data_IF_828676920199
#
_entry.id   IF_828676920199
#
_cell.length_a   1.000
_cell.length_b   1.000
_cell.length_c   1.000
_cell.angle_alpha   90.00
_cell.angle_beta   90.00
_cell.angle_gamma   90.00
#
_symmetry.space_group_name_H-M   'P 1'
#
loop_
_entity.id
_entity.type
_entity.pdbx_description
1 polymer ?
#
# COMPACT_ATOMS: atom_id res chain seq x y z
N UNK A 1 19.89 4.72 0.27
CA UNK A 1 18.35 5.10 -0.13
C UNK A 1 18.33 6.03 -0.82
N UNK A 2 18.81 7.06 -1.36
CA UNK A 2 18.70 7.75 -2.62
C UNK A 2 18.33 7.37 -3.59
N UNK A 3 19.16 6.69 -3.83
CA UNK A 3 19.50 5.55 -5.12
C UNK A 3 18.30 4.30 -5.36
N UNK A 4 17.91 3.92 -4.21
CA UNK A 4 16.80 3.17 -4.00
C UNK A 4 15.35 3.70 -4.92
N UNK A 5 15.26 5.17 -4.13
CA UNK A 5 14.18 5.51 -4.77
C UNK A 5 13.75 6.03 -6.20
N UNK A 6 15.45 6.38 -6.64
CA UNK A 6 15.66 7.23 -7.97
C UNK A 6 15.08 5.99 -8.72
N UNK A 7 15.54 4.65 -8.48
CA UNK A 7 15.13 3.63 -9.57
C UNK A 7 13.69 2.80 -9.30
N UNK A 8 12.67 3.39 -8.32
CA UNK A 8 11.57 2.63 -8.18
C UNK A 8 11.00 3.73 -9.12
N UNK A 9 11.19 5.10 -8.85
CA UNK A 9 10.26 5.94 -9.66
C UNK A 9 10.98 5.82 -11.24
N UNK A 10 11.97 5.40 -11.69
CA UNK A 10 12.03 5.31 -12.72
C UNK A 10 11.60 4.17 -13.33
N UNK A 11 11.38 3.31 -12.27
CA UNK A 11 10.59 2.11 -13.05
C UNK A 11 9.19 2.28 -12.74
N UNK A 12 8.88 2.81 -12.15
CA UNK A 12 7.32 3.88 -12.19
C UNK A 12 6.88 4.06 -13.45
N UNK A 13 7.71 5.23 -13.82
CA UNK A 13 8.10 6.29 -14.65
C UNK A 13 8.01 5.23 -16.41
N UNK A 14 8.68 4.42 -16.81
CA UNK A 14 9.01 3.19 -17.49
C UNK A 14 8.01 2.49 -17.74
N UNK A 15 6.78 1.94 -16.53
CA UNK A 15 6.03 1.16 -17.01
C UNK A 15 4.99 2.21 -17.30
N UNK A 16 4.78 3.64 -17.32
CA UNK A 16 3.69 4.37 -17.40
C UNK A 16 3.89 4.39 -19.43
N UNK A 17 5.15 4.45 -20.27
CA UNK A 17 5.88 4.86 -21.30
C UNK A 17 5.18 3.34 -21.86
N UNK A 18 5.02 2.20 -21.71
CA UNK A 18 4.81 0.87 -21.91
C UNK A 18 3.44 0.72 -22.11
N UNK A 19 2.38 0.87 -20.93
CA UNK A 19 1.19 1.52 -21.39
C UNK A 19 0.32 2.04 -22.29
N UNK A 20 1.16 2.59 -22.87
CA UNK A 20 0.07 3.87 -23.93
C UNK A 20 -0.44 3.13 -25.15
N UNK A 21 -0.50 2.21 -25.53
CA UNK A 21 -0.76 1.48 -26.97
C UNK A 21 -1.74 0.49 -26.65
N UNK A 22 -2.59 0.86 -25.90
CA UNK A 22 -4.00 -0.01 -25.84
C UNK A 22 -5.21 1.03 -25.03
N UNK A 23 -6.17 1.09 -26.30
CA UNK A 23 -7.77 1.50 -25.80
C UNK A 23 -7.92 1.08 -24.74
N UNK A 24 -7.92 0.79 -23.38
CA UNK A 24 -8.41 0.56 -22.67
C UNK A 24 -9.11 1.39 -21.99
N UNK A 25 -10.53 1.30 -21.46
CA UNK A 25 -11.62 2.22 -20.71
C UNK A 25 -11.30 2.40 -19.47
N UNK A 26 -9.37 2.27 -18.69
CA UNK A 26 -9.40 2.18 -17.58
C UNK A 26 -8.52 3.59 -17.08
N UNK A 27 -8.89 3.94 -16.30
CA UNK A 27 -8.14 5.45 -15.85
C UNK A 27 -6.72 5.27 -15.30
N UNK A 28 -5.72 5.30 -15.54
CA UNK A 28 -4.44 4.58 -15.61
C UNK A 28 -3.79 4.52 -13.98
N UNK A 29 -3.47 5.68 -14.06
CA UNK A 29 -3.22 6.20 -12.49
C UNK A 29 -4.53 6.75 -11.20
N UNK A 30 -3.93 6.55 -10.02
CA UNK A 30 -5.30 6.88 -9.05
C UNK A 30 -3.93 7.04 -7.90
N UNK A 31 -4.63 8.29 -7.19
CA UNK A 31 -3.89 8.34 -5.81
C UNK A 31 -4.01 8.05 -4.85
N UNK A 32 -4.43 7.64 -4.09
CA UNK A 32 -4.75 7.02 -2.47
C UNK A 32 -4.37 7.57 -1.06
N UNK A 33 -4.69 8.39 -0.49
CA UNK A 33 -4.63 8.74 0.51
C UNK A 33 -5.29 7.87 1.33
N UNK A 34 -4.67 6.69 2.85
CA UNK A 34 -5.14 5.92 3.15
C UNK A 34 -5.29 5.94 4.70
N UNK A 35 -5.85 6.01 5.72
CA UNK A 35 -6.02 5.97 7.14
C UNK A 35 -6.68 4.43 7.76
N UNK A 36 -5.42 3.39 8.26
CA UNK A 36 -5.77 2.51 9.30
C UNK A 36 -5.83 2.40 10.57
N UNK A 37 -6.34 1.56 11.41
CA UNK A 37 -6.96 0.83 12.59
C UNK A 37 -6.15 -0.37 13.03
N UNK A 38 -5.18 -1.06 13.67
CA UNK A 38 -5.51 -1.99 14.05
C UNK A 38 -4.28 -2.43 14.91
N UNK A 39 -4.07 -3.56 15.08
CA UNK A 39 -2.89 -3.97 16.69
C UNK A 39 -1.70 -3.63 16.29
N UNK A 40 -1.12 -2.71 15.18
CA UNK A 40 -0.10 -2.03 14.87
C UNK A 40 -0.74 -0.59 15.25
N UNK A 41 -1.53 0.26 15.60
CA UNK A 41 -2.18 1.29 16.13
C UNK A 41 -2.49 2.16 15.07
N UNK A 42 -2.90 3.07 14.97
CA UNK A 42 -3.07 4.33 13.43
C UNK A 42 -1.99 3.92 12.75
N UNK A 43 -2.43 3.77 11.74
CA UNK A 43 -1.45 3.91 10.12
C UNK A 43 -2.00 5.07 9.75
N UNK A 44 -1.10 5.77 8.60
CA UNK A 44 -1.07 6.56 7.68
C UNK A 44 -0.50 6.04 6.40
N UNK A 45 -1.07 5.85 5.01
CA UNK A 45 -0.44 5.83 3.94
C UNK A 45 -0.90 6.59 2.80
N UNK A 46 0.29 6.51 1.93
CA UNK A 46 -0.24 6.81 0.10
C UNK A 46 0.36 5.60 -0.45
N UNK A 47 -0.55 5.31 -1.71
CA UNK A 47 -0.45 4.82 -2.57
C UNK A 47 -0.58 5.98 -3.64
N UNK A 48 0.42 4.87 -4.87
CA UNK A 48 0.25 5.70 -5.95
C UNK A 48 -0.22 4.27 -7.21
N UNK A 49 -1.35 3.89 -7.42
CA UNK A 49 -1.60 3.15 -8.19
C UNK A 49 -1.76 3.00 -9.67
N UNK A 50 -0.88 2.13 -10.43
CA UNK A 50 -1.37 2.35 -12.09
C UNK A 50 -2.24 0.97 -12.29
N UNK A 51 -3.29 1.11 -13.20
CA UNK A 51 -3.96 0.17 -13.58
C UNK A 51 -3.39 -0.25 -14.71
N UNK A 52 -2.71 -1.61 -14.89
CA UNK A 52 -2.33 -2.24 -16.08
C UNK A 52 -3.30 -2.25 -17.09
N UNK A 53 -4.82 -3.30 -16.53
CA UNK A 53 -5.55 -3.47 -17.06
C UNK A 53 -6.81 -3.44 -16.28
N UNK A 54 -8.16 -4.04 -16.82
CA UNK A 54 -9.15 -3.68 -16.16
C UNK A 54 -8.80 -4.68 -13.94
N UNK A 55 -8.30 -5.94 -14.33
CA UNK A 55 -8.01 -7.02 -13.37
C UNK A 55 -6.86 -6.68 -12.51
N UNK A 56 -5.85 -5.83 -12.92
CA UNK A 56 -4.29 -5.36 -12.27
C UNK A 56 -4.22 -4.46 -12.43
N UNK A 57 -3.77 -4.09 -11.02
CA UNK A 57 -3.30 -2.70 -10.48
C UNK A 57 -1.32 -2.58 -10.08
N UNK A 58 -0.89 -2.40 -10.10
CA UNK A 58 0.38 -1.85 -9.45
C UNK A 58 1.28 -0.48 -9.21
N UNK A 59 1.55 -0.50 -7.79
CA UNK A 59 2.27 1.24 -7.93
C UNK A 59 3.31 1.00 -6.45
N UNK A 60 3.73 1.95 -6.20
CA UNK A 60 3.98 2.42 -4.89
C UNK A 60 3.26 2.43 -3.97
N UNK A 61 3.84 2.22 -2.62
CA UNK A 61 3.18 2.83 -1.58
C UNK A 61 4.17 3.25 -0.56
N UNK A 62 3.82 4.55 0.00
CA UNK A 62 4.45 5.14 0.87
C UNK A 62 3.92 5.08 2.94
N UNK A 63 3.69 4.29 3.73
CA UNK A 63 3.19 4.16 4.98
C UNK A 63 4.38 4.86 6.37
N UNK A 64 3.56 4.86 7.28
CA UNK A 64 3.79 5.07 8.25
C UNK A 64 2.62 4.44 9.53
N UNK A 65 3.36 4.22 10.68
CA UNK A 65 2.60 3.74 12.16
C UNK A 65 3.36 3.64 13.02
N UNK A 66 2.94 3.44 14.40
CA UNK A 66 3.42 3.47 15.75
C UNK A 66 4.68 2.61 15.68
N UNK A 67 4.97 1.68 14.92
CA UNK A 67 6.53 0.70 15.00
C UNK A 67 7.34 1.63 13.84
N UNK A 68 6.64 1.95 12.75
CA UNK A 68 7.53 3.01 11.96
C UNK A 68 7.34 3.28 10.41
N UNK A 69 7.96 3.51 9.44
CA UNK A 69 7.69 4.07 8.02
C UNK A 69 8.09 2.62 7.26
N UNK A 70 7.10 2.89 6.24
CA UNK A 70 7.69 2.04 5.00
C UNK A 70 7.61 2.00 3.24
N UNK A 71 8.14 1.61 2.94
CA UNK A 71 8.17 2.07 1.10
C UNK A 71 7.98 0.40 0.53
N UNK A 72 7.09 0.33 0.06
CA UNK A 72 6.62 -0.93 -0.68
C UNK A 72 6.28 -0.54 -2.10
N UNK A 73 6.09 -1.69 -3.02
CA UNK A 73 5.77 -2.14 -4.00
C UNK A 73 4.13 -2.83 -3.90
N UNK A 74 3.25 -2.40 -4.47
CA UNK A 74 1.94 -2.96 -4.01
C UNK A 74 1.13 -3.48 -5.19
N UNK A 75 0.90 -4.98 -5.45
CA UNK A 75 0.32 -5.46 -6.82
C UNK A 75 -1.45 -6.00 -6.15
N UNK A 76 -2.31 -5.15 -7.02
CA UNK A 76 -4.02 -5.94 -6.40
C UNK A 76 -4.50 -6.84 -7.64
N UNK A 77 -4.89 -7.95 -7.45
CA UNK A 77 -5.68 -8.46 -8.25
C UNK A 77 -7.37 -8.22 -8.30
N UNK A 78 -8.30 -7.19 -9.09
CA UNK A 78 -9.22 -7.05 -8.76
C UNK A 78 -10.66 -7.54 -9.95
N UNK A 79 -10.75 -8.24 -8.93
CA UNK A 79 -12.64 -9.38 -9.09
C UNK A 79 -13.43 -8.51 -9.79
N UNK A 80 -13.57 -8.22 -11.42
CA UNK A 80 -14.73 -7.22 -11.80
C UNK A 80 -16.31 -8.05 -11.95
N UNK A 81 -17.20 -7.37 -11.38
CA UNK A 81 -18.62 -7.80 -10.84
C UNK A 81 -19.13 -6.68 -12.37
N UNK A 82 -19.98 -7.53 -12.71
CA UNK A 82 -21.54 -6.75 -13.27
C UNK A 82 -22.01 -5.49 -12.61
N UNK A 83 -21.90 -5.26 -11.89
CA UNK A 83 -22.27 -4.14 -10.86
C UNK A 83 -20.77 -3.22 -10.38
N UNK A 84 -20.72 -2.25 -11.50
CA UNK A 84 -19.40 -1.16 -11.17
C UNK A 84 -19.43 -0.66 -9.65
N UNK A 85 -20.16 -1.02 -8.70
CA UNK A 85 -20.20 -0.01 -7.43
C UNK A 85 -19.84 -0.98 -6.44
N UNK A 86 -19.00 -2.09 -6.56
CA UNK A 86 -18.78 -3.06 -5.90
C UNK A 86 -17.48 -3.79 -5.94
N UNK A 87 -16.47 -3.46 -5.88
CA UNK A 87 -15.41 -4.73 -6.82
C UNK A 87 -15.01 -5.21 -5.60
N UNK A 88 -14.56 -6.57 -5.46
CA UNK A 88 -13.63 -7.23 -4.78
C UNK A 88 -12.02 -7.12 -4.94
N UNK A 89 -11.07 -6.70 -4.17
CA UNK A 89 -9.81 -7.25 -4.72
C UNK A 89 -9.07 -8.41 -3.78
N UNK A 90 -7.96 -8.80 -4.11
CA UNK A 90 -6.79 -9.47 -3.39
C UNK A 90 -5.53 -8.54 -3.83
N UNK A 91 -4.08 -8.76 -3.20
CA UNK A 91 -3.54 -8.77 -3.29
C UNK A 91 -1.94 -8.66 -2.49
N UNK A 92 -0.56 -8.26 -2.71
CA UNK A 92 0.12 -7.98 -1.73
C UNK A 92 1.23 -6.92 -2.06
N UNK A 93 1.95 -6.38 -1.32
CA UNK A 93 2.73 -5.33 -1.24
C UNK A 93 4.23 -5.96 -0.56
N UNK A 94 5.00 -5.61 -1.38
CA UNK A 94 6.32 -5.75 -0.59
C UNK A 94 7.30 -5.02 -1.02
N UNK A 95 8.45 -4.84 0.15
CA UNK A 95 9.29 -3.54 0.03
C UNK A 95 10.43 -3.55 1.23
N UNK A 96 10.59 -2.61 2.05
CA UNK A 96 11.55 -2.39 2.87
C UNK A 96 10.93 -1.36 4.55
N UNK A 97 10.84 -1.80 5.47
CA UNK A 97 10.51 -0.85 6.61
C UNK A 97 11.85 -0.39 7.50
N UNK A 98 11.57 0.59 7.95
CA UNK A 98 12.46 1.18 9.10
C UNK A 98 11.49 1.33 9.75
N UNK A 99 11.57 0.41 10.90
CA UNK A 99 10.52 -0.51 12.19
C UNK A 99 11.27 -0.52 13.30
N UNK A 100 10.59 -0.12 14.53
CA UNK A 100 11.09 -0.69 15.81
C UNK A 100 10.38 -1.98 15.91
N UNK A 101 10.85 -2.73 17.18
CA UNK A 101 10.62 -4.00 17.61
C UNK A 101 8.66 -4.07 17.48
N UNK A 102 8.02 -4.86 17.19
CA UNK A 102 6.72 -5.33 16.97
C UNK A 102 6.38 -5.31 18.83
N UNK A 103 5.18 -4.98 19.06
CA UNK A 103 5.59 -5.71 20.70
C UNK A 103 5.86 -4.67 22.08
N UNK A 104 7.13 -4.19 21.24
CA UNK A 104 7.80 -2.88 21.94
C UNK A 104 7.50 -1.69 21.74
N UNK A 105 5.48 -1.52 22.35
CA UNK A 105 5.57 0.29 22.14
C UNK A 105 5.80 1.02 23.26
N UNK A 106 6.84 1.85 23.05
CA UNK A 106 6.97 2.76 23.93
C UNK A 106 5.95 3.80 24.35
N UNK A 107 4.86 2.98 24.85
CA UNK A 107 3.62 3.43 25.52
C UNK A 107 4.25 4.77 27.05
N UNK A 108 5.87 4.48 27.39
CA UNK A 108 6.70 4.79 27.68
C UNK A 108 7.24 5.89 26.90
N UNK A 109 7.46 7.16 27.12
CA UNK A 109 8.21 8.24 26.58
C UNK A 109 9.48 7.94 27.63
N UNK A 110 10.30 7.01 26.77
CA UNK A 110 11.33 6.58 27.72
C UNK A 110 12.30 7.92 27.26
N UNK A 111 12.69 8.19 28.60
CA UNK A 111 13.28 9.53 28.15
C UNK A 111 14.47 9.68 27.68
N UNK A 112 15.16 7.87 27.22
CA UNK A 112 15.90 8.34 25.99
C UNK A 112 15.87 7.69 24.70
N UNK A 113 15.03 8.63 24.12
CA UNK A 113 14.85 8.44 22.59
C UNK A 113 15.23 7.68 21.73
N UNK A 114 15.88 6.67 21.82
CA UNK A 114 16.72 5.74 20.40
C UNK A 114 15.70 3.95 20.86
N UNK A 115 14.20 4.55 20.71
CA UNK A 115 14.20 2.85 19.84
C UNK A 115 15.29 2.52 18.73
N UNK A 116 15.97 1.47 18.78
CA UNK A 116 16.98 1.22 17.81
C UNK A 116 15.52 0.96 16.31
N UNK A 117 15.80 1.81 15.62
CA UNK A 117 14.83 1.43 14.55
C UNK A 117 15.64 0.38 13.41
N UNK A 118 15.32 -0.48 13.08
CA UNK A 118 16.34 -1.09 11.57
C UNK A 118 15.19 -0.88 10.53
N UNK A 119 15.94 -1.37 9.55
CA UNK A 119 15.68 -1.41 8.45
C UNK A 119 15.22 -2.93 8.01
N UNK A 120 13.83 -3.71 7.81
CA UNK A 120 13.58 -4.89 7.84
C UNK A 120 12.28 -5.00 6.48
N UNK A 121 13.00 -6.19 5.80
CA UNK A 121 11.85 -6.53 4.70
C UNK A 121 11.01 -6.66 4.85
N UNK A 122 9.52 -5.71 4.48
CA UNK A 122 8.06 -5.88 4.79
C UNK A 122 7.82 -6.57 3.80
N UNK A 123 6.34 -7.37 4.03
CA UNK A 123 5.91 -8.66 3.33
C UNK A 123 4.53 -8.04 3.84
N UNK A 124 3.28 -7.88 3.33
CA UNK A 124 1.76 -6.84 3.20
C UNK A 124 0.93 -7.60 2.05
N UNK A 125 0.92 -9.13 2.71
CA UNK A 125 -0.84 -9.64 1.89
C UNK A 125 -2.10 -9.07 2.31
N UNK A 126 -2.56 -8.77 1.11
CA UNK A 126 -3.83 -7.93 1.31
C UNK A 126 -5.43 -7.80 0.86
N UNK A 127 -6.08 -8.12 1.22
CA UNK A 127 -7.49 -8.02 0.47
C UNK A 127 -8.81 -6.97 0.90
N UNK A 128 -9.57 -6.91 0.21
CA UNK A 128 -10.81 -5.84 0.35
C UNK A 128 -11.54 -5.38 -0.40
N UNK A 129 -12.42 -4.19 -0.27
CA UNK A 129 -13.47 -4.10 -1.45
C UNK A 129 -13.31 -2.32 -2.05
N UNK A 130 -13.91 -2.10 -2.68
CA UNK A 130 -13.53 -1.07 -3.27
C UNK A 130 -15.13 -0.62 -3.76
N UNK A 131 -15.75 0.88 -3.07
CA UNK A 131 -16.96 0.88 -3.06
C UNK A 131 -16.97 2.81 -4.31
N UNK A 132 -18.42 2.36 -5.03
CA UNK A 132 -18.05 3.66 -5.48
C UNK A 132 -17.27 4.05 -6.43
N UNK A 133 -16.15 3.23 -7.34
CA UNK A 133 -14.98 3.46 -7.45
C UNK A 133 -14.50 4.69 -7.04
N UNK A 134 -14.64 4.82 -5.30
CA UNK A 134 -13.35 5.53 -4.62
C UNK A 134 -13.35 5.39 -3.94
N UNK A 135 -13.96 4.76 -2.72
CA UNK A 135 -13.64 4.33 -1.47
C UNK A 135 -13.45 2.88 -1.06
N UNK A 136 -11.99 2.54 -0.35
CA UNK A 136 -11.37 0.89 -0.56
C UNK A 136 -10.99 1.16 0.98
N UNK A 137 -11.71 -0.13 1.07
CA UNK A 137 -11.17 -0.90 2.09
C UNK A 137 -10.17 -1.82 2.35
N UNK A 138 -9.52 -1.72 3.49
CA UNK A 138 -8.55 -2.93 3.45
C UNK A 138 -8.16 -3.82 4.15
N UNK A 139 -7.77 -5.06 4.58
CA UNK A 139 -7.57 -5.48 5.20
C UNK A 139 -5.76 -6.02 4.86
N UNK A 140 -4.85 -5.74 5.91
CA UNK A 140 -3.60 -6.02 5.43
C UNK A 140 -3.08 -6.66 6.78
N UNK A 141 -2.29 -7.59 6.42
CA UNK A 141 -1.30 -8.64 7.12
C UNK A 141 0.05 -8.10 7.22
N UNK A 142 0.63 -7.12 8.08
CA UNK A 142 2.03 -6.63 7.84
C UNK A 142 2.91 -7.40 8.49
N UNK A 143 3.94 -8.12 8.10
CA UNK A 143 4.92 -8.61 8.38
C UNK A 143 6.48 -8.10 8.03
N UNK A 144 7.01 -8.35 9.22
CA UNK A 144 8.67 -7.51 9.27
C UNK A 144 9.38 -9.34 9.10
N UNK A 145 10.31 -9.35 8.29
CA UNK A 145 11.32 -10.33 7.95
C UNK A 145 10.37 -11.86 8.58
N UNK A 146 9.19 -11.83 8.00
CA UNK A 146 8.63 -13.28 7.97
C UNK A 146 8.63 -13.13 9.71
N UNK A 147 9.21 -12.28 10.42
CA UNK A 147 8.81 -12.63 12.53
C UNK A 147 8.06 -12.15 13.27
N UNK A 148 7.50 -10.75 12.48
CA UNK A 148 6.97 -10.08 13.39
C UNK A 148 5.69 -9.76 12.33
N UNK A 149 4.55 -9.80 13.06
CA UNK A 149 3.14 -9.27 12.33
C UNK A 149 1.86 -8.77 12.43
N UNK A 150 1.37 -7.77 12.31
CA UNK A 150 0.48 -7.38 12.89
C UNK A 150 -0.68 -7.09 11.90
N UNK A 151 -2.15 -6.68 12.52
CA UNK A 151 -3.45 -6.86 11.49
C UNK A 151 -3.59 -5.19 11.18
N UNK A 152 -3.97 -4.36 10.14
CA UNK A 152 -4.67 -3.27 9.83
C UNK A 152 -5.29 -3.68 8.99
N UNK A 153 -6.62 -2.39 9.56
CA UNK A 153 -7.68 -2.18 8.44
C UNK A 153 -7.90 -0.99 8.25
N UNK A 154 -7.74 -0.75 6.73
CA UNK A 154 -7.38 1.01 6.43
C UNK A 154 -8.59 1.02 5.62
N UNK A 155 -9.17 2.76 6.08
CA UNK A 155 -9.99 3.57 4.56
C UNK A 155 -8.94 4.14 3.56
N UNK A 156 -9.47 3.73 2.42
CA UNK A 156 -8.76 4.87 1.23
C UNK A 156 -9.79 5.54 0.41
N UNK A 157 -9.21 6.34 0.14
CA UNK A 157 -9.82 7.21 -1.05
C UNK A 157 -9.42 7.40 -2.48
N UNK A 158 -9.86 6.93 -3.54
CA UNK A 158 -8.97 6.64 -4.49
C UNK A 158 -9.28 8.11 -5.47
N UNK A 159 -8.55 8.98 -6.14
CA UNK A 159 -8.52 9.92 -6.02
C UNK A 159 -8.02 10.31 -8.18
N UNK A 160 -8.70 10.57 -9.18
CA UNK A 160 -8.00 10.69 -10.01
C UNK A 160 -8.12 9.47 -10.96
N UNK A 161 -7.90 8.08 -10.45
CA UNK A 161 -8.39 6.55 -11.48
C UNK A 161 -10.07 6.32 -11.28
N UNK A 162 -10.18 5.75 -11.44
CA UNK A 162 -11.58 4.85 -11.96
C UNK A 162 -11.86 4.37 -13.21
N UNK A 163 -12.79 2.92 -13.17
CA UNK A 163 -13.32 2.59 -14.10
C UNK A 163 -14.23 2.95 -15.36
N UNK A 164 -14.16 2.99 -16.20
CA UNK A 164 -15.80 3.40 -17.15
C UNK A 164 -16.56 2.29 -17.53
#
# INVERSE_FOLDING_TARGET
MKRFVILIITLVCGANLFAQTRDIDVRRIEVEPNIGLGTGGISLALEVRNNINPHWDIGPRAGMDFYGTTADVVSDYNFIRPNKNVMFFVGAGMGAGDVSEVGKVPLSYAEDGSAEKSTKFHFMPRAGVELFQHARFTVALHTYNFSQAYIMFSLGVAIGGGRK
#
